data_IF_485317599554
#
_entry.id   IF_485317599554
#
_cell.length_a   1.000
_cell.length_b   1.000
_cell.length_c   1.000
_cell.angle_alpha   90.00
_cell.angle_beta   90.00
_cell.angle_gamma   90.00
#
_symmetry.space_group_name_H-M   'P 1'
#
loop_
_entity.id
_entity.type
_entity.pdbx_description
1 polymer ?
#
# COMPACT_ATOMS: atom_id res chain seq x y z
N UNK A 1 -8.75 2.06 6.54
CA UNK A 1 -10.37 1.85 5.81
C UNK A 1 -11.17 2.71 7.03
N UNK A 2 -10.93 3.54 8.29
CA UNK A 2 -11.55 4.57 9.04
C UNK A 2 -12.08 5.38 8.53
N UNK A 3 -10.50 6.11 7.42
CA UNK A 3 -11.09 7.48 7.10
C UNK A 3 -10.83 8.07 5.62
N UNK A 4 -11.19 6.75 4.75
CA UNK A 4 -11.17 7.03 3.67
C UNK A 4 -11.93 8.07 2.99
N UNK A 5 -12.97 7.87 3.53
CA UNK A 5 -14.03 9.03 3.18
C UNK A 5 -14.37 10.33 3.13
N UNK A 6 -12.81 10.42 3.88
CA UNK A 6 -12.84 11.89 4.41
C UNK A 6 -11.67 12.66 3.79
N UNK A 7 -11.24 12.09 2.50
CA UNK A 7 -10.48 12.84 1.30
C UNK A 7 -10.52 12.43 -0.04
N UNK A 8 -10.48 13.86 -0.73
CA UNK A 8 -10.60 13.84 -2.27
C UNK A 8 -12.49 12.72 -2.07
N UNK A 9 -12.24 12.37 -3.25
CA UNK A 9 -13.35 11.75 -4.29
C UNK A 9 -14.10 10.07 -3.06
N UNK A 10 -12.61 10.13 -1.97
CA UNK A 10 -13.19 9.03 -1.40
C UNK A 10 -14.37 8.50 -0.63
N UNK A 11 -15.14 9.56 -0.43
CA UNK A 11 -16.83 9.27 0.01
C UNK A 11 -17.63 8.93 -1.23
N UNK A 12 -17.40 8.48 -2.47
CA UNK A 12 -17.95 7.71 -2.96
C UNK A 12 -17.95 6.57 -3.08
N UNK A 13 -16.82 6.18 -2.44
CA UNK A 13 -16.96 4.99 -2.31
C UNK A 13 -17.37 3.74 -0.86
N UNK A 14 -18.22 4.78 0.05
CA UNK A 14 -19.38 4.65 0.55
C UNK A 14 -20.56 3.29 0.62
N UNK A 15 -21.09 3.75 -0.92
CA UNK A 15 -21.82 2.45 -1.10
C UNK A 15 -21.18 0.74 -1.30
N UNK A 16 -19.77 1.03 -1.62
CA UNK A 16 -19.28 -0.60 -1.02
C UNK A 16 -19.12 -0.95 -0.43
N UNK A 17 -18.06 0.22 0.54
CA UNK A 17 -17.45 -0.30 2.22
C UNK A 17 -17.97 0.22 2.55
N UNK A 18 -19.32 1.23 2.97
CA UNK A 18 -19.69 1.36 4.19
C UNK A 18 -19.05 2.49 4.95
N UNK A 19 -20.05 3.57 5.41
CA UNK A 19 -19.47 4.75 6.05
C UNK A 19 -18.97 4.51 7.79
N UNK A 20 -18.05 4.73 7.35
CA UNK A 20 -17.20 4.68 9.58
C UNK A 20 -17.38 5.36 10.11
N UNK A 21 -18.31 6.39 10.04
CA UNK A 21 -19.02 6.98 10.46
C UNK A 21 -20.51 6.70 11.19
N UNK A 22 -20.73 5.51 10.90
CA UNK A 22 -22.08 4.02 11.47
C UNK A 22 -21.23 3.28 11.85
N UNK A 23 -21.94 3.09 13.19
CA UNK A 23 -21.39 1.95 14.15
C UNK A 23 -21.58 0.27 13.34
N UNK A 24 -22.51 0.30 12.44
CA UNK A 24 -22.52 -1.20 12.31
C UNK A 24 -21.08 -1.35 11.31
N UNK A 25 -21.68 -0.32 10.17
CA UNK A 25 -20.22 0.02 9.34
C UNK A 25 -18.96 -0.33 9.63
N UNK A 26 -18.25 0.75 11.03
CA UNK A 26 -17.56 0.73 11.62
C UNK A 26 -17.13 -0.61 11.79
N UNK A 27 -18.39 -1.50 12.58
CA UNK A 27 -17.72 -3.12 12.82
C UNK A 27 -17.01 -3.86 12.16
N UNK A 28 -17.65 -3.64 10.82
CA UNK A 28 -16.74 -4.59 10.05
C UNK A 28 -15.65 -3.92 9.49
N UNK A 29 -15.26 -2.54 9.12
CA UNK A 29 -14.48 -1.72 8.55
C UNK A 29 -13.22 -2.07 9.30
N UNK A 30 -13.71 -2.13 11.11
CA UNK A 30 -11.81 -2.17 11.50
C UNK A 30 -11.74 -3.44 12.03
N UNK A 31 -12.27 -4.50 11.72
CA UNK A 31 -11.73 -5.99 11.01
C UNK A 31 -11.35 -6.34 10.08
N UNK A 32 -10.80 -5.72 9.44
CA UNK A 32 -10.30 -5.54 7.85
C UNK A 32 -9.38 -4.52 7.44
N UNK A 33 -9.33 -3.58 8.42
CA UNK A 33 -8.69 -2.25 7.70
C UNK A 33 -7.37 -2.08 7.87
N UNK A 34 -6.16 -2.48 7.11
CA UNK A 34 -4.75 -2.80 6.90
C UNK A 34 -4.21 -2.16 7.77
N UNK A 35 -4.14 -0.71 8.10
CA UNK A 35 -3.49 -0.12 8.69
C UNK A 35 -3.86 -0.12 10.19
N UNK A 36 -5.23 -0.90 10.67
CA UNK A 36 -5.27 -1.34 12.00
C UNK A 36 -5.13 -2.60 12.39
N UNK A 37 -4.99 -3.81 11.89
CA UNK A 37 -4.84 -4.86 11.30
C UNK A 37 -3.35 -5.32 11.23
N UNK A 38 -2.09 -4.51 10.68
CA UNK A 38 -0.96 -4.76 11.22
C UNK A 38 -0.51 -5.40 12.29
N UNK A 39 -0.15 -7.30 12.67
CA UNK A 39 -0.02 -7.92 13.61
C UNK A 39 1.06 -7.28 14.10
N UNK A 40 1.38 -6.78 16.12
CA UNK A 40 1.85 -6.74 17.13
C UNK A 40 3.23 -7.24 16.86
N UNK A 41 3.30 -8.63 16.55
CA UNK A 41 4.40 -10.22 16.42
C UNK A 41 3.78 -10.98 15.49
N UNK A 42 4.63 -11.40 14.27
CA UNK A 42 4.29 -12.24 13.47
C UNK A 42 6.41 -12.49 13.09
N UNK A 43 6.42 -13.85 13.10
CA UNK A 43 7.78 -13.99 12.32
C UNK A 43 7.93 -14.64 10.83
N UNK A 44 6.33 -14.51 10.61
CA UNK A 44 6.63 -14.41 8.55
C UNK A 44 5.75 -13.77 8.55
N UNK A 45 6.21 -12.03 7.57
CA UNK A 45 5.23 -11.17 6.72
C UNK A 45 6.34 -11.22 5.36
N UNK A 46 5.50 -11.50 4.42
CA UNK A 46 6.02 -10.88 2.89
C UNK A 46 7.16 -9.87 2.61
N UNK A 47 8.03 -9.94 1.94
CA UNK A 47 8.83 -9.09 1.18
C UNK A 47 7.52 -8.16 0.74
N UNK A 48 7.44 -6.47 1.26
CA UNK A 48 6.32 -6.12 0.64
C UNK A 48 6.63 -4.82 0.14
N UNK A 49 6.73 -4.42 -1.27
CA UNK A 49 6.87 -3.34 -1.72
C UNK A 49 5.13 -2.66 -1.98
N UNK A 50 5.17 -1.21 -1.37
CA UNK A 50 4.28 -0.54 -1.98
C UNK A 50 4.01 0.50 -2.72
N UNK A 51 3.39 0.85 -3.99
CA UNK A 51 3.72 1.84 -4.94
C UNK A 51 2.28 2.77 -4.84
N UNK A 52 2.90 4.32 -5.07
CA UNK A 52 1.89 5.08 -4.82
C UNK A 52 2.67 6.40 -5.76
N UNK A 53 2.06 7.07 -5.75
CA UNK A 53 2.36 8.33 -6.68
C UNK A 53 2.21 9.93 -5.39
N UNK A 54 3.08 11.07 -5.94
CA UNK A 54 3.14 11.87 -4.82
C UNK A 54 1.88 12.79 -5.43
N UNK A 55 1.32 12.45 -6.25
CA UNK A 55 -0.14 13.47 -6.68
C UNK A 55 -1.33 12.43 -6.97
N UNK A 56 -1.38 11.30 -6.53
CA UNK A 56 -2.44 10.75 -6.49
C UNK A 56 -3.51 11.03 -5.77
N UNK A 57 -4.72 11.92 -6.58
CA UNK A 57 -5.47 12.22 -6.45
C UNK A 57 -6.81 11.79 -6.22
N UNK A 58 -7.07 10.61 -6.45
CA UNK A 58 -7.80 9.37 -6.32
C UNK A 58 -8.16 8.64 -5.19
N UNK A 59 -6.75 8.23 -5.04
CA UNK A 59 -6.35 7.40 -4.17
C UNK A 59 -4.94 7.70 -3.20
N UNK A 60 -5.58 8.71 -2.43
CA UNK A 60 -4.29 10.10 -1.15
C UNK A 60 -3.16 9.19 -1.00
N UNK A 61 -1.95 9.43 -1.01
CA UNK A 61 -1.01 8.42 -0.81
C UNK A 61 -0.73 8.32 1.15
N UNK A 62 -1.30 9.38 1.28
CA UNK A 62 -1.23 8.66 3.04
C UNK A 62 -2.04 7.55 3.53
N UNK A 63 -2.28 6.80 2.84
CA UNK A 63 -2.90 5.73 2.58
C UNK A 63 -1.66 4.38 2.77
N UNK A 64 -0.67 4.26 1.63
CA UNK A 64 0.35 3.99 1.44
C UNK A 64 1.47 3.99 2.81
N UNK A 65 1.68 5.66 2.85
CA UNK A 65 2.71 6.29 3.71
C UNK A 65 2.02 5.80 5.23
N UNK A 66 0.97 5.71 5.48
CA UNK A 66 0.66 5.59 7.34
C UNK A 66 1.00 3.75 7.14
N UNK A 67 0.56 2.98 5.92
CA UNK A 67 0.66 1.73 5.82
C UNK A 67 1.77 1.01 6.41
N UNK A 68 2.58 1.61 5.25
CA UNK A 68 4.31 1.34 5.72
C UNK A 68 4.79 1.85 7.01
N UNK A 69 4.50 2.89 6.98
CA UNK A 69 5.26 3.34 8.72
C UNK A 69 5.13 2.68 9.81
N UNK A 70 3.45 2.47 10.01
CA UNK A 70 3.22 1.19 10.67
C UNK A 70 4.11 0.20 10.27
N UNK A 71 3.99 -0.25 9.37
CA UNK A 71 4.30 -1.96 9.08
C UNK A 71 5.50 -1.99 9.97
N UNK A 72 6.78 -0.97 9.14
CA UNK A 72 8.01 -0.98 9.53
C UNK A 72 8.07 -0.56 11.06
N UNK A 73 7.54 0.38 11.85
CA UNK A 73 7.61 0.38 13.01
C UNK A 73 6.94 -1.05 13.95
N UNK A 74 6.24 -1.59 13.73
CA UNK A 74 5.75 -3.29 14.20
C UNK A 74 6.68 -4.01 14.17
N UNK A 75 6.96 -4.34 12.49
CA UNK A 75 7.89 -5.39 12.28
C UNK A 75 9.32 -5.23 11.91
N UNK A 76 10.16 -4.15 11.46
CA UNK A 76 11.03 -3.88 10.75
C UNK A 76 12.04 -4.41 11.20
N UNK A 77 12.29 -4.40 13.13
CA UNK A 77 13.50 -5.04 13.84
C UNK A 77 13.39 -6.21 13.78
N UNK A 78 12.21 -6.98 13.90
CA UNK A 78 12.22 -8.52 13.80
C UNK A 78 12.15 -9.11 12.27
N UNK A 79 11.91 -8.62 11.44
CA UNK A 79 12.48 -9.11 9.74
C UNK A 79 13.31 -8.16 9.72
N UNK A 80 14.22 -8.30 9.91
CA UNK A 80 15.71 -7.64 9.66
C UNK A 80 16.01 -7.77 7.91
N UNK A 81 15.90 -8.53 7.38
CA UNK A 81 15.85 -9.69 6.31
C UNK A 81 15.03 -9.75 5.63
N UNK A 82 13.64 -9.03 5.48
CA UNK A 82 12.80 -8.88 5.09
C UNK A 82 12.15 -7.45 4.65
N UNK A 83 12.03 -6.94 3.39
CA UNK A 83 12.43 -5.94 2.63
C UNK A 83 10.91 -5.35 2.97
N UNK A 84 10.50 -4.58 3.67
CA UNK A 84 9.52 -3.15 3.93
C UNK A 84 9.79 -1.93 2.75
N UNK A 85 9.56 -1.62 1.89
CA UNK A 85 9.35 -0.59 0.90
C UNK A 85 7.95 0.08 0.73
N UNK A 86 8.61 1.11 -0.21
CA UNK A 86 7.31 1.94 -0.68
C UNK A 86 8.35 3.08 -1.55
N UNK A 87 8.43 2.64 -2.87
CA UNK A 87 8.06 3.35 -4.02
C UNK A 87 7.07 3.98 -3.98
N UNK A 88 7.52 5.73 -3.92
CA UNK A 88 6.78 6.81 -4.32
C UNK A 88 7.33 7.44 -6.12
N UNK A 89 6.18 7.15 -6.86
CA UNK A 89 6.52 7.75 -8.41
C UNK A 89 6.11 9.56 -8.18
N UNK A 90 6.86 10.01 -8.80
CA UNK A 90 6.88 11.89 -8.35
C UNK A 90 6.50 12.42 -10.10
N UNK A 91 5.55 13.59 -9.87
CA UNK A 91 4.93 14.35 -10.97
C UNK A 91 3.87 13.19 -11.44
N UNK A 92 3.71 12.33 -11.26
CA UNK A 92 2.85 11.37 -11.02
C UNK A 92 1.38 11.60 -10.32
N UNK A 93 0.04 11.00 -11.11
CA UNK A 93 -1.47 10.47 -9.87
C UNK A 93 -1.01 9.28 -10.20
N UNK A 94 -3.10 9.21 -9.87
CA UNK A 94 -3.58 7.85 -9.92
C UNK A 94 -3.24 6.23 -11.13
N UNK A 95 -2.72 6.53 -12.32
CA UNK A 95 -2.13 6.17 -13.11
C UNK A 95 -2.40 6.44 -14.77
N UNK A 96 -3.88 7.16 -15.01
CA UNK A 96 -4.32 7.40 -15.91
C UNK A 96 -3.27 8.39 -16.50
N UNK A 97 -3.60 8.27 -17.91
CA UNK A 97 -1.66 9.11 -18.63
C UNK A 97 -0.35 8.74 -18.43
N UNK A 98 -0.01 8.27 -17.37
CA UNK A 98 1.39 7.55 -16.74
C UNK A 98 2.14 7.36 -18.20
N UNK A 99 3.13 8.20 -18.76
CA UNK A 99 3.65 7.87 -19.90
C UNK A 99 4.24 6.39 -19.52
N UNK A 100 4.24 6.04 -21.22
CA UNK A 100 4.97 4.42 -20.96
C UNK A 100 6.57 4.20 -20.66
N UNK A 101 7.29 5.26 -20.45
CA UNK A 101 8.35 5.21 -20.00
C UNK A 101 8.21 4.72 -18.55
N UNK A 102 7.44 5.35 -17.93
CA UNK A 102 7.26 5.11 -16.30
C UNK A 102 6.39 4.03 -16.17
N UNK A 103 5.51 3.71 -16.76
CA UNK A 103 5.45 2.48 -16.82
C UNK A 103 6.26 0.96 -17.09
N UNK A 104 7.01 0.76 -17.42
CA UNK A 104 8.35 -0.21 -17.76
C UNK A 104 8.96 0.00 -16.57
N UNK A 105 9.19 1.48 -16.56
CA UNK A 105 9.57 1.37 -14.94
C UNK A 105 9.81 1.00 -13.74
N UNK A 106 8.01 1.48 -13.86
CA UNK A 106 7.73 0.57 -12.08
C UNK A 106 7.76 -0.91 -12.86
N UNK A 107 7.30 -1.67 -13.81
CA UNK A 107 7.71 -2.76 -13.91
C UNK A 107 8.51 -3.76 -13.29
N UNK A 108 9.59 -2.62 -14.11
CA UNK A 108 11.23 -3.08 -13.48
C UNK A 108 11.39 -3.36 -12.23
N UNK A 109 10.94 -2.35 -11.52
CA UNK A 109 10.98 -1.99 -10.41
C UNK A 109 10.08 -3.02 -9.26
N UNK A 110 8.85 -3.63 -10.32
CA UNK A 110 7.82 -4.75 -9.58
C UNK A 110 8.84 -5.99 -9.18
N UNK A 111 9.21 -6.11 -10.62
CA UNK A 111 9.63 -7.69 -10.86
C UNK A 111 10.92 -7.34 -10.31
N UNK A 112 12.14 -6.75 -10.36
CA UNK A 112 13.39 -6.86 -9.79
C UNK A 112 13.05 -7.12 -8.20
N UNK A 113 12.29 -6.93 -7.35
CA UNK A 113 11.94 -6.79 -6.25
C UNK A 113 11.06 -8.43 -5.90
N UNK A 114 10.58 -8.73 -6.86
CA UNK A 114 10.14 -9.88 -6.91
C UNK A 114 11.14 -11.26 -6.81
N UNK A 115 11.83 -10.94 -7.69
CA UNK A 115 12.96 -11.67 -8.31
C UNK A 115 14.01 -11.83 -6.85
N UNK A 116 14.15 -10.35 -6.60
CA UNK A 116 14.90 -10.59 -5.49
C UNK A 116 14.53 -11.11 -4.12
N UNK A 117 13.26 -11.14 -3.87
CA UNK A 117 12.76 -11.39 -2.62
C UNK A 117 12.50 -12.60 -2.54
N UNK A 118 12.30 -13.00 -3.47
CA UNK A 118 12.20 -14.69 -3.80
C UNK A 118 13.46 -15.57 -4.15
N UNK A 119 14.23 -14.90 -4.45
CA UNK A 119 15.63 -15.54 -5.06
C UNK A 119 15.63 -16.25 -6.30
N UNK A 120 14.71 -15.34 -7.06
CA UNK A 120 14.72 -16.23 -8.62
C UNK A 120 15.54 -15.87 -9.78
N UNK A 121 16.25 -16.99 -10.56
CA UNK A 121 17.01 -17.10 -11.43
C UNK A 121 16.23 -16.68 -12.54
N UNK A 122 16.99 -16.32 -13.86
CA UNK A 122 16.73 -15.68 -14.94
C UNK A 122 17.38 -16.76 -15.60
N UNK A 123 16.40 -17.73 -16.65
CA UNK A 123 16.99 -18.70 -17.47
C UNK A 123 16.72 -17.39 -18.99
N UNK A 124 17.67 -18.07 -19.61
CA UNK A 124 17.74 -17.13 -21.12
C UNK A 124 17.52 -18.10 -22.16
#
# INVERSE_FOLDING_TARGET
MLRYHKFTIGHAWMSEYGSPDEEEHYKNLIRYSPLHNIPDSVDNYPATLLLTADHDDRVVPLHSFKFIAELQHKLGSRLSNIPLMLRVDTKAGHGAGKPTERIIEECVDIYSFIINSLNLKFNE
#
